data_IF_280968655511
#
_entry.id   IF_280968655511
#
_cell.length_a   1.000
_cell.length_b   1.000
_cell.length_c   1.000
_cell.angle_alpha   90.00
_cell.angle_beta   90.00
_cell.angle_gamma   90.00
#
_symmetry.space_group_name_H-M   'P 1'
#
loop_
_entity.id
_entity.type
_entity.pdbx_description
1 polymer ?
#
# COMPACT_ATOMS: atom_id res chain seq x y z
N UNK A 1 38.09 57.74 -6.30
CA UNK A 1 36.76 57.50 -5.99
C UNK A 1 37.00 55.77 -6.55
N UNK A 2 36.50 55.05 -5.58
CA UNK A 2 36.27 53.39 -5.65
C UNK A 2 34.81 53.18 -4.82
N UNK A 3 33.74 52.87 -5.68
CA UNK A 3 32.92 52.68 -4.85
C UNK A 3 32.68 51.12 -3.88
N UNK A 4 32.52 51.78 -2.43
CA UNK A 4 32.38 50.44 -1.64
C UNK A 4 31.17 49.66 -1.97
N UNK A 5 30.88 48.40 -2.36
CA UNK A 5 29.88 47.69 -2.22
C UNK A 5 29.62 46.66 -1.17
N UNK A 6 28.10 47.36 -0.07
CA UNK A 6 27.61 46.96 0.91
C UNK A 6 27.46 45.73 0.22
N UNK A 7 27.52 44.34 0.89
CA UNK A 7 27.26 43.12 0.85
C UNK A 7 26.10 43.18 2.13
N UNK A 8 24.71 42.82 1.39
CA UNK A 8 23.30 42.75 2.12
C UNK A 8 23.35 40.98 1.84
N UNK A 9 23.57 40.72 3.69
CA UNK A 9 23.45 39.35 3.53
C UNK A 9 22.07 39.24 4.29
N UNK A 10 20.87 38.35 3.41
CA UNK A 10 20.09 37.97 3.25
C UNK A 10 19.85 36.64 4.63
N UNK A 11 19.18 36.73 5.69
CA UNK A 11 19.21 35.61 6.50
C UNK A 11 17.71 35.10 6.11
N UNK A 12 17.91 33.78 5.36
CA UNK A 12 16.76 33.06 5.09
C UNK A 12 16.17 32.50 6.52
N UNK A 13 14.98 33.23 7.26
CA UNK A 13 15.08 31.90 8.31
C UNK A 13 14.54 30.41 7.75
N UNK A 14 15.08 29.47 8.50
CA UNK A 14 14.78 28.38 8.19
C UNK A 14 13.63 27.86 9.25
N UNK A 15 12.25 28.13 8.19
CA UNK A 15 11.07 27.12 8.65
C UNK A 15 11.58 25.95 8.56
N UNK A 16 12.19 24.80 9.93
CA UNK A 16 11.90 23.82 10.13
C UNK A 16 10.31 23.55 10.28
N UNK A 17 9.88 22.91 9.30
CA UNK A 17 8.83 21.75 8.89
C UNK A 17 8.82 20.95 9.87
N UNK A 18 8.05 21.10 11.09
CA UNK A 18 8.05 20.33 11.99
C UNK A 18 7.56 18.97 11.80
N UNK A 19 8.96 17.89 11.03
CA UNK A 19 8.56 16.52 10.79
C UNK A 19 7.16 16.12 11.76
N UNK A 20 6.57 15.42 11.36
CA UNK A 20 5.41 14.67 12.37
C UNK A 20 5.99 13.46 12.89
N UNK A 21 6.24 13.25 13.89
CA UNK A 21 6.47 12.66 14.69
C UNK A 21 6.22 10.81 14.53
N UNK A 22 6.70 9.95 14.00
CA UNK A 22 6.45 8.47 13.87
C UNK A 22 5.24 7.71 14.67
N UNK A 23 5.10 7.98 15.59
CA UNK A 23 4.44 7.33 16.21
C UNK A 23 2.72 8.13 16.38
N UNK A 24 2.57 9.60 15.69
CA UNK A 24 1.72 9.85 15.80
C UNK A 24 1.07 9.58 14.35
N UNK A 25 1.75 9.43 13.30
CA UNK A 25 2.05 9.36 12.27
C UNK A 25 1.04 7.35 11.99
N UNK A 26 2.19 7.02 12.87
CA UNK A 26 1.21 5.14 12.86
C UNK A 26 -0.28 4.88 14.02
N UNK A 27 -0.28 5.93 14.54
CA UNK A 27 -1.39 6.22 15.06
C UNK A 27 -2.54 6.51 14.83
N UNK A 28 -2.46 7.89 13.75
CA UNK A 28 -3.47 8.51 12.91
C UNK A 28 -3.74 7.15 11.37
N UNK A 29 -2.72 6.92 10.93
CA UNK A 29 -3.22 5.83 10.23
C UNK A 29 -3.72 4.51 10.44
N UNK A 30 -3.42 3.87 11.69
CA UNK A 30 -4.02 2.88 12.04
C UNK A 30 -5.67 3.48 12.35
N UNK A 31 -5.86 4.32 12.55
CA UNK A 31 -7.07 5.04 12.82
C UNK A 31 -7.98 5.03 12.23
N UNK A 32 -7.38 5.78 10.72
CA UNK A 32 -7.94 5.46 9.18
C UNK A 32 -8.12 3.74 8.96
N UNK A 33 -7.27 3.34 9.34
CA UNK A 33 -7.32 1.71 8.64
C UNK A 33 -8.63 1.01 9.23
N UNK A 34 -8.40 1.27 10.63
CA UNK A 34 -9.64 0.37 11.22
C UNK A 34 -11.34 0.89 11.25
N UNK A 35 -11.52 2.21 11.07
CA UNK A 35 -12.43 3.17 10.52
C UNK A 35 -12.58 2.48 8.93
N UNK A 36 -12.22 2.08 8.11
CA UNK A 36 -12.38 1.79 6.82
C UNK A 36 -12.74 3.21 6.25
N UNK A 37 -12.11 4.19 6.54
CA UNK A 37 -12.51 5.61 6.03
C UNK A 37 -12.18 5.74 4.81
N UNK A 38 -12.44 7.00 4.31
CA UNK A 38 -12.15 7.49 3.02
C UNK A 38 -10.92 8.52 3.17
N UNK A 39 -9.85 8.54 2.48
CA UNK A 39 -8.37 9.40 2.73
C UNK A 39 -7.99 9.50 1.42
N UNK A 40 -7.70 10.46 1.06
CA UNK A 40 -7.29 11.46 -0.04
C UNK A 40 -5.45 11.34 0.48
N UNK A 41 -4.83 10.87 -1.24
CA UNK A 41 -3.42 11.39 -1.60
C UNK A 41 -2.80 12.09 -0.18
N UNK A 42 -3.51 13.53 -0.40
CA UNK A 42 -2.42 14.86 0.37
C UNK A 42 -2.76 14.03 2.21
N UNK A 43 -3.80 13.38 2.58
CA UNK A 43 -3.65 13.12 3.79
C UNK A 43 -2.88 12.29 4.14
N UNK A 44 -2.53 10.72 3.06
CA UNK A 44 -1.50 10.19 3.54
C UNK A 44 -0.08 10.24 3.22
N UNK A 45 -0.06 10.52 2.01
CA UNK A 45 1.62 11.26 1.86
C UNK A 45 2.18 11.61 3.12
N UNK A 46 1.94 12.73 4.09
CA UNK A 46 3.04 12.92 5.38
C UNK A 46 2.86 11.77 6.45
N UNK A 47 1.43 11.05 6.26
CA UNK A 47 1.55 9.77 7.18
C UNK A 47 2.16 8.98 7.19
N UNK A 48 2.53 8.75 5.42
CA UNK A 48 4.00 7.48 4.86
C UNK A 48 5.13 7.68 4.99
N UNK A 49 5.14 9.13 4.50
CA UNK A 49 6.92 9.69 4.87
C UNK A 49 7.65 10.02 6.07
N UNK A 50 6.51 9.56 7.20
CA UNK A 50 6.60 9.61 8.72
C UNK A 50 7.07 7.61 9.39
N UNK A 51 6.14 7.15 8.56
CA UNK A 51 6.84 5.72 9.07
C UNK A 51 8.26 5.48 8.91
N UNK A 52 8.37 4.57 10.49
CA UNK A 52 9.82 3.57 9.67
C UNK A 52 9.90 3.04 8.95
N UNK A 53 11.02 2.68 7.82
CA UNK A 53 10.83 1.76 7.06
C UNK A 53 11.20 0.07 8.18
N UNK A 54 10.41 -0.92 7.05
CA UNK A 54 10.32 -2.24 7.37
C UNK A 54 11.31 -2.96 6.77
N UNK A 55 11.93 -3.95 7.09
CA UNK A 55 12.90 -4.58 6.47
C UNK A 55 11.87 -6.06 6.12
N UNK A 56 12.49 -6.90 5.05
CA UNK A 56 11.65 -7.75 4.58
C UNK A 56 11.71 -8.92 5.21
N UNK A 57 12.52 -9.17 6.29
CA UNK A 57 12.36 -9.91 7.47
C UNK A 57 11.50 -9.70 8.55
N UNK A 58 11.12 -8.85 8.80
CA UNK A 58 10.37 -8.01 9.58
C UNK A 58 9.02 -7.89 9.02
N UNK A 59 8.63 -7.89 7.52
CA UNK A 59 7.75 -8.03 6.99
C UNK A 59 6.96 -9.35 6.68
N UNK A 60 7.89 -10.74 6.88
CA UNK A 60 7.24 -11.92 6.74
C UNK A 60 6.11 -12.44 7.71
N UNK A 61 5.04 -12.73 6.86
CA UNK A 61 3.53 -13.04 7.57
C UNK A 61 2.19 -12.78 6.51
N UNK A 62 1.09 -12.93 6.66
CA UNK A 62 0.20 -12.91 5.62
C UNK A 62 -0.73 -11.64 6.65
N UNK A 63 -1.04 -11.04 5.55
CA UNK A 63 -1.73 -9.64 5.68
C UNK A 63 -2.86 -9.40 5.09
N UNK A 64 -4.03 -8.96 5.62
CA UNK A 64 -5.45 -8.41 4.79
C UNK A 64 -5.23 -7.14 4.88
N UNK A 65 -5.71 -7.16 3.52
CA UNK A 65 -5.65 -5.50 2.18
C UNK A 65 -6.87 -4.74 2.75
N UNK A 66 -6.76 -3.55 2.24
CA UNK A 66 -7.46 -2.62 2.45
C UNK A 66 -7.34 -1.79 1.10
N UNK A 67 -8.08 -0.67 0.86
CA UNK A 67 -8.01 0.62 0.28
C UNK A 67 -8.38 1.52 1.03
N UNK A 68 -7.91 2.64 0.56
CA UNK A 68 -8.13 4.27 0.70
C UNK A 68 -9.50 4.51 0.11
N UNK A 69 -10.40 4.34 -0.17
CA UNK A 69 -11.43 4.31 -1.00
C UNK A 69 -12.71 4.74 0.06
N UNK A 70 -13.04 4.07 0.91
CA UNK A 70 -14.09 4.37 1.31
C UNK A 70 -14.71 2.89 1.42
N UNK A 71 -15.60 2.66 2.08
CA UNK A 71 -16.36 1.61 1.36
C UNK A 71 -17.33 2.17 -0.06
N UNK A 72 -17.24 0.60 -1.07
CA UNK A 72 -18.50 0.96 -2.02
C UNK A 72 -20.06 1.47 -1.40
N UNK A 73 -20.28 2.56 -2.39
CA UNK A 73 -21.50 3.00 -2.42
C UNK A 73 -22.72 1.95 -2.74
N UNK A 74 -23.21 2.33 -1.83
CA UNK A 74 -24.65 1.42 -1.66
C UNK A 74 -25.81 1.64 -2.79
N UNK A 75 -26.49 0.84 -3.14
CA UNK A 75 -27.30 1.01 -4.58
C UNK A 75 -28.52 -0.02 -4.43
N UNK A 76 -29.87 0.21 -3.89
CA UNK A 76 -30.77 -0.61 -3.33
C UNK A 76 -30.52 -1.37 -2.35
N UNK A 77 -29.26 -0.91 -1.27
CA UNK A 77 -29.05 -1.74 -0.58
C UNK A 77 -27.80 -2.79 -0.14
N UNK A 78 -27.06 -2.66 -1.82
CA UNK A 78 -26.43 -3.40 -2.36
C UNK A 78 -25.24 -2.73 -2.57
N UNK A 79 -24.02 -3.53 -2.82
CA UNK A 79 -22.94 -2.95 -3.53
C UNK A 79 -23.03 -3.06 -4.80
N UNK A 80 -22.82 -2.13 -5.81
CA UNK A 80 -22.83 -2.56 -7.38
C UNK A 80 -21.75 -3.33 -7.67
N UNK A 81 -22.58 -4.23 -8.83
CA UNK A 81 -21.02 -5.59 -9.61
C UNK A 81 -20.25 -4.81 -9.82
N UNK A 82 -20.11 -3.36 -10.38
CA UNK A 82 -18.96 -2.70 -11.11
C UNK A 82 -18.02 -1.89 -9.61
N UNK A 83 -18.66 -2.37 -8.40
CA UNK A 83 -17.56 -1.33 -7.36
C UNK A 83 -17.07 -2.59 -6.69
N UNK A 84 -17.58 -3.48 -7.21
CA UNK A 84 -16.62 -4.77 -6.42
C UNK A 84 -15.42 -5.22 -6.80
N UNK A 85 -14.31 -5.48 -5.88
CA UNK A 85 -13.02 -6.06 -6.33
C UNK A 85 -13.16 -7.08 -7.63
N UNK A 86 -12.83 -6.82 -8.53
CA UNK A 86 -12.81 -8.00 -9.56
C UNK A 86 -12.29 -9.60 -9.24
N UNK A 87 -11.71 -9.35 -8.22
CA UNK A 87 -10.50 -10.44 -7.80
C UNK A 87 -10.69 -10.89 -6.39
N UNK A 88 -11.84 -10.39 -5.67
CA UNK A 88 -12.56 -10.54 -4.47
C UNK A 88 -10.73 -10.84 -3.43
N UNK A 89 -10.38 -9.29 -3.91
CA UNK A 89 -9.02 -9.43 -3.27
C UNK A 89 -9.42 -9.41 -2.03
N UNK A 90 -8.25 -10.35 -0.72
CA UNK A 90 -8.23 -10.34 0.58
C UNK A 90 -7.65 -9.92 1.24
N UNK A 91 -5.95 -9.63 0.41
CA UNK A 91 -4.85 -9.64 1.06
C UNK A 91 -3.36 -10.17 0.31
N UNK A 92 -2.26 -10.61 1.17
CA UNK A 92 -0.82 -10.95 1.06
C UNK A 92 -0.26 -11.59 1.60
N UNK A 93 0.31 -12.32 1.23
CA UNK A 93 1.37 -13.52 2.48
C UNK A 93 2.91 -13.16 1.77
N UNK A 94 3.73 -12.71 2.72
CA UNK A 94 5.25 -12.77 2.29
C UNK A 94 5.66 -13.86 3.02
N UNK A 95 6.32 -15.05 2.03
CA UNK A 95 6.55 -16.69 2.60
C UNK A 95 8.30 -16.28 2.93
N UNK A 96 8.62 -15.51 2.20
CA UNK A 96 10.24 -15.64 1.83
C UNK A 96 10.48 -13.99 0.89
N UNK A 97 11.91 -13.96 1.12
CA UNK A 97 12.28 -12.87 -0.07
C UNK A 97 11.79 -13.62 -1.12
N UNK A 98 12.18 -14.79 -1.51
CA UNK A 98 11.94 -15.13 -3.08
C UNK A 98 10.23 -15.89 -3.07
N UNK A 99 9.48 -15.85 -2.30
CA UNK A 99 8.26 -16.51 -2.50
C UNK A 99 7.29 -14.98 -2.01
N UNK A 100 6.36 -14.39 -2.42
CA UNK A 100 5.43 -13.98 -2.04
C UNK A 100 3.95 -14.21 -2.93
N UNK A 101 3.06 -13.93 -2.29
CA UNK A 101 1.60 -14.12 -2.89
C UNK A 101 1.27 -13.10 -2.52
N UNK A 102 0.93 -12.27 -3.74
CA UNK A 102 0.61 -10.71 -3.92
C UNK A 102 -0.72 -10.58 -3.75
N UNK A 103 -1.59 -11.41 -4.31
CA UNK A 103 -3.18 -11.35 -4.76
C UNK A 103 -3.41 -12.81 -3.84
N UNK A 104 -3.70 -12.94 -2.85
CA UNK A 104 -4.86 -13.75 -2.02
C UNK A 104 -6.35 -13.16 -2.07
N UNK A 105 -7.12 -14.34 -2.78
CA UNK A 105 -8.16 -14.13 -2.82
C UNK A 105 -9.45 -14.26 -2.30
N UNK A 106 -10.96 -14.35 -1.87
CA UNK A 106 -11.23 -15.02 -1.41
C UNK A 106 -12.60 -15.69 -2.36
N UNK A 107 -13.00 -16.89 -1.96
CA UNK A 107 -13.70 -17.61 -3.35
C UNK A 107 -14.73 -16.52 -3.37
N UNK A 108 -15.59 -16.84 -4.54
CA UNK A 108 -16.48 -15.95 -5.06
C UNK A 108 -17.95 -16.71 -4.52
N UNK A 109 -19.04 -15.27 -3.96
CA UNK A 109 -19.73 -15.67 -3.34
C UNK A 109 -21.02 -16.52 -4.18
N UNK A 110 -21.03 -16.66 -4.98
CA UNK A 110 -21.96 -17.37 -5.87
C UNK A 110 -21.29 -18.97 -6.08
N UNK A 111 -20.04 -19.19 -5.52
CA UNK A 111 -20.00 -20.71 -5.39
C UNK A 111 -20.19 -21.73 -4.42
N UNK A 112 -20.39 -20.79 -2.97
CA UNK A 112 -20.61 -21.22 -1.93
C UNK A 112 -22.40 -21.72 -1.76
N UNK A 113 -22.77 -22.90 -2.00
CA UNK A 113 -23.92 -23.57 -2.11
C UNK A 113 -25.15 -23.32 -0.57
N UNK A 114 -23.96 -23.00 0.05
CA UNK A 114 -24.55 -23.11 1.75
C UNK A 114 -24.67 -21.41 2.12
N UNK A 115 -24.34 -20.45 1.62
CA UNK A 115 -24.11 -19.19 2.40
C UNK A 115 -22.75 -18.63 3.29
N UNK A 116 -22.08 -19.98 3.08
CA UNK A 116 -21.07 -19.98 3.99
C UNK A 116 -19.67 -19.30 3.23
N UNK A 117 -19.23 -18.26 3.77
CA UNK A 117 -18.36 -17.65 3.03
C UNK A 117 -17.01 -18.58 3.07
N UNK A 118 -17.06 -19.35 2.44
CA UNK A 118 -16.07 -20.99 2.65
C UNK A 118 -14.39 -19.66 2.46
N UNK A 119 -13.93 -19.51 3.20
CA UNK A 119 -12.48 -18.88 3.27
C UNK A 119 -11.31 -19.15 2.27
N UNK A 120 -12.12 -19.99 1.78
CA UNK A 120 -10.35 -20.59 0.36
C UNK A 120 -9.49 -19.22 0.07
N UNK A 121 -8.62 -18.96 0.44
CA UNK A 121 -7.96 -18.06 -0.25
C UNK A 121 -6.97 -18.78 -0.97
N UNK A 122 -6.87 -18.18 -1.85
CA UNK A 122 -6.18 -18.79 -2.59
C UNK A 122 -5.25 -17.84 -4.02
N UNK A 123 -3.46 -18.10 -3.89
CA UNK A 123 -2.86 -17.08 -4.56
C UNK A 123 -3.47 -17.34 -6.21
N UNK A 124 -4.12 -16.10 -6.71
CA UNK A 124 -4.70 -15.66 -7.65
C UNK A 124 -3.75 -15.08 -8.90
N UNK A 125 -3.70 -15.93 -9.86
CA UNK A 125 -4.38 -16.93 -10.54
C UNK A 125 -2.88 -18.06 -10.20
N UNK A 126 -1.60 -17.26 -9.90
CA UNK A 126 -0.40 -18.06 -9.90
C UNK A 126 0.47 -18.13 -8.60
N UNK A 127 1.14 -18.96 -8.41
CA UNK A 127 1.83 -18.77 -6.99
C UNK A 127 3.31 -18.25 -7.49
N UNK A 128 4.08 -17.93 -6.68
CA UNK A 128 5.74 -17.39 -6.65
C UNK A 128 5.94 -16.00 -7.39
N UNK A 129 4.48 -15.02 -8.30
CA UNK A 129 4.43 -13.98 -9.22
C UNK A 129 5.06 -12.96 -8.73
N UNK A 130 5.50 -12.70 -7.42
CA UNK A 130 6.24 -11.97 -6.76
C UNK A 130 7.82 -12.20 -5.41
N UNK A 131 8.21 -11.34 -5.56
CA UNK A 131 9.56 -11.41 -4.76
C UNK A 131 9.57 -10.08 -3.67
N UNK A 132 10.28 -10.45 -2.35
CA UNK A 132 10.08 -9.04 -1.73
C UNK A 132 11.43 -8.47 -1.21
N UNK A 133 12.18 -7.53 -1.36
CA UNK A 133 13.27 -6.76 -1.47
C UNK A 133 13.43 -5.99 -0.89
N UNK A 134 14.54 -5.37 0.22
CA UNK A 134 14.39 -4.09 0.09
C UNK A 134 15.20 -3.05 -0.91
N UNK A 135 14.13 -1.88 -0.86
CA UNK A 135 14.10 -1.60 -2.01
C UNK A 135 14.26 0.50 -1.36
N UNK A 136 15.33 1.03 -1.78
CA UNK A 136 15.05 2.54 -1.97
C UNK A 136 14.18 3.52 -2.06
N UNK A 137 13.47 3.92 -1.80
CA UNK A 137 12.38 5.13 -2.30
C UNK A 137 12.76 7.06 -1.33
N UNK A 138 12.91 7.66 -2.46
CA UNK A 138 13.29 8.95 -1.61
C UNK A 138 14.23 8.78 -0.53
N UNK A 139 15.40 8.01 -0.85
CA UNK A 139 15.98 7.75 0.05
C UNK A 139 16.16 7.15 1.33
N UNK A 140 14.74 6.29 1.28
CA UNK A 140 15.23 5.37 2.47
C UNK A 140 14.67 4.16 2.09
N UNK A 141 15.00 3.07 2.36
CA UNK A 141 15.33 1.46 2.24
C UNK A 141 14.38 1.19 2.44
N UNK A 142 12.76 -0.04 2.35
CA UNK A 142 11.96 -0.62 3.14
C UNK A 142 11.68 -1.74 2.20
N UNK A 143 11.31 -2.59 2.93
CA UNK A 143 9.95 -3.81 2.51
C UNK A 143 9.02 -3.43 1.44
N UNK A 144 9.89 -3.91 -0.16
CA UNK A 144 8.85 -3.97 -1.12
C UNK A 144 8.57 -5.11 -1.65
N UNK A 145 7.39 -5.35 -2.32
CA UNK A 145 6.85 -6.11 -3.41
C UNK A 145 7.19 -5.94 -4.77
N UNK A 146 8.09 -6.81 -5.53
CA UNK A 146 7.96 -6.81 -6.64
C UNK A 146 7.66 -8.20 -7.71
N UNK A 147 6.86 -7.67 -8.29
CA UNK A 147 5.72 -8.50 -9.41
C UNK A 147 6.69 -8.93 -10.17
N UNK A 148 7.14 -10.45 -10.45
CA UNK A 148 7.86 -10.67 -11.61
C UNK A 148 6.92 -10.13 -13.19
N UNK A 149 7.72 -9.27 -14.29
CA UNK A 149 7.48 -9.34 -15.40
C UNK A 149 6.57 -10.43 -15.74
N UNK A 150 5.74 -10.54 -16.22
CA UNK A 150 4.61 -11.46 -17.31
C UNK A 150 5.87 -10.66 -18.67
N UNK A 151 6.23 -11.42 -19.19
CA UNK A 151 6.35 -12.11 -20.85
C UNK A 151 5.26 -12.95 -21.35
N UNK A 152 4.39 -12.48 -22.12
CA UNK A 152 3.26 -12.87 -22.59
C UNK A 152 3.82 -13.95 -23.44
N UNK A 153 4.00 -15.17 -23.90
CA UNK A 153 4.57 -15.96 -24.67
C UNK A 153 3.25 -15.56 -26.22
N UNK A 154 2.38 -15.07 -26.19
CA UNK A 154 1.59 -14.23 -27.13
C UNK A 154 1.83 -13.23 -28.04
N UNK A 155 2.86 -12.14 -27.52
CA UNK A 155 3.07 -10.81 -27.97
C UNK A 155 4.71 -10.97 -29.00
N UNK A 156 4.88 -12.28 -29.31
CA UNK A 156 6.05 -12.35 -30.04
C UNK A 156 5.36 -13.37 -31.77
N UNK A 157 5.24 -12.48 -32.32
CA UNK A 157 4.53 -12.60 -33.37
C UNK A 157 4.30 -11.58 -34.66
#
# INVERSE_FOLDING_TARGET
MAPLYTLITFALPLLSLAALAPIEAQSKLQSIINSQSKASIAELEPLWSALPPITVAKALGIYKGGLFNGPPPLVNGSVPKAARDPINWWGKQIISDFSVNPLLANAPSDSSPDGRDVSIIFPYPRKDIAQARDVVHQGVASATIIYAKFVSPFYMA
#
